data_IF_069531986164
#
_entry.id   IF_069531986164
#
_cell.length_a   1.000
_cell.length_b   1.000
_cell.length_c   1.000
_cell.angle_alpha   90.00
_cell.angle_beta   90.00
_cell.angle_gamma   90.00
#
_symmetry.space_group_name_H-M   'P 1'
#
loop_
_entity.id
_entity.type
_entity.pdbx_description
1 polymer ?
#
# COMPACT_ATOMS: atom_id res chain seq x y z
N UNK A 1 -1.77 18.28 -14.11
CA UNK A 1 -0.81 17.85 -12.91
C UNK A 1 0.02 16.46 -13.54
N UNK A 2 1.36 16.44 -13.88
CA UNK A 2 1.79 15.31 -14.59
C UNK A 2 2.23 14.05 -13.35
N UNK A 3 1.65 13.52 -13.22
CA UNK A 3 1.81 12.43 -12.11
C UNK A 3 3.43 12.07 -12.73
N UNK A 4 4.24 11.65 -11.88
CA UNK A 4 6.05 11.46 -11.89
C UNK A 4 6.08 9.98 -12.71
N UNK A 5 6.13 9.77 -13.90
CA UNK A 5 6.05 8.65 -13.84
C UNK A 5 7.48 8.42 -13.99
N UNK A 6 7.49 6.85 -12.69
CA UNK A 6 8.23 6.13 -12.75
C UNK A 6 7.77 4.85 -13.41
N UNK A 7 8.19 4.25 -14.25
CA UNK A 7 8.00 3.26 -15.33
C UNK A 7 7.83 1.96 -14.42
N UNK A 8 6.41 1.56 -14.05
CA UNK A 8 6.63 0.49 -13.36
C UNK A 8 6.41 -0.80 -14.62
N UNK A 9 7.20 -1.92 -14.76
CA UNK A 9 7.25 -2.73 -15.29
C UNK A 9 5.91 -3.48 -15.91
N UNK A 10 5.20 -3.58 -16.64
CA UNK A 10 4.23 -3.84 -17.13
C UNK A 10 3.20 -4.97 -16.51
N UNK A 11 4.51 -6.06 -15.97
CA UNK A 11 4.45 -7.26 -15.32
C UNK A 11 3.71 -6.94 -14.15
N UNK A 12 4.47 -5.88 -12.63
CA UNK A 12 3.83 -5.47 -11.85
C UNK A 12 2.37 -4.87 -12.09
N UNK A 13 2.00 -3.70 -12.92
CA UNK A 13 0.61 -3.55 -12.88
C UNK A 13 -0.46 -4.06 -13.68
N UNK A 14 -0.22 -5.54 -14.01
CA UNK A 14 -0.78 -6.40 -14.39
C UNK A 14 -0.88 -7.53 -13.18
N UNK A 15 -0.03 -7.85 -12.19
CA UNK A 15 -0.11 -8.34 -10.91
C UNK A 15 -1.17 -7.68 -10.52
N UNK A 16 -1.04 -6.33 -10.03
CA UNK A 16 -1.70 -5.80 -9.22
C UNK A 16 -3.59 -5.20 -9.42
N UNK A 17 -3.47 -5.39 -10.98
CA UNK A 17 -5.36 -5.33 -11.53
C UNK A 17 -5.61 -6.46 -11.37
N UNK A 18 -5.03 -7.71 -11.35
CA UNK A 18 -5.56 -9.02 -11.54
C UNK A 18 -5.32 -9.47 -9.98
N UNK A 19 -4.97 -8.82 -9.05
CA UNK A 19 -5.60 -9.19 -7.54
C UNK A 19 -6.33 -8.39 -6.90
N UNK A 20 -6.15 -7.06 -7.12
CA UNK A 20 -7.26 -6.00 -5.95
C UNK A 20 -8.19 -5.63 -6.96
N UNK A 21 -8.51 -5.70 -8.50
CA UNK A 21 -9.49 -5.69 -9.31
C UNK A 21 -9.87 -4.09 -9.10
N UNK A 22 -11.57 -3.89 -9.29
CA UNK A 22 -11.89 -2.46 -9.44
C UNK A 22 -11.99 -1.95 -8.34
N UNK A 23 -11.82 -0.69 -8.36
CA UNK A 23 -11.81 0.53 -7.64
C UNK A 23 -10.54 0.45 -6.16
N UNK A 24 -9.09 -0.27 -6.43
CA UNK A 24 -8.08 0.20 -6.24
C UNK A 24 -7.48 1.50 -5.97
N UNK A 25 -6.28 2.15 -5.28
CA UNK A 25 -5.08 2.94 -5.62
C UNK A 25 -3.86 1.97 -5.25
N UNK A 26 -3.34 2.74 -6.16
CA UNK A 26 -1.84 2.35 -5.88
C UNK A 26 -0.32 3.44 -5.91
N UNK A 27 0.38 3.49 -5.12
CA UNK A 27 1.56 4.33 -5.29
C UNK A 27 2.82 3.86 -5.37
N UNK A 28 3.58 4.06 -5.92
CA UNK A 28 4.93 3.31 -6.71
C UNK A 28 5.83 4.33 -5.41
N UNK A 29 6.19 3.74 -4.22
CA UNK A 29 6.58 4.18 -3.02
C UNK A 29 8.31 4.42 -3.24
N UNK A 30 9.02 3.39 -3.84
CA UNK A 30 10.58 3.50 -4.25
C UNK A 30 10.57 2.29 -5.06
N UNK A 31 11.67 2.79 -6.37
CA UNK A 31 12.55 2.19 -7.34
C UNK A 31 14.02 2.39 -6.53
N UNK A 32 15.06 1.15 -6.31
CA UNK A 32 16.05 1.19 -5.10
C UNK A 32 16.63 -0.09 -6.15
N UNK A 33 18.28 0.00 -5.81
CA UNK A 33 19.41 -1.03 -6.74
C UNK A 33 19.39 -1.76 -5.29
N UNK A 34 19.26 -2.79 -5.04
CA UNK A 34 20.10 -3.90 -4.23
C UNK A 34 20.67 -4.84 -4.28
N UNK A 35 21.41 -4.94 -4.38
CA UNK A 35 22.42 -6.16 -4.43
C UNK A 35 22.88 -5.88 -5.83
N UNK A 36 22.87 -4.79 -6.74
CA UNK A 36 23.32 -4.67 -8.06
C UNK A 36 21.77 -5.18 -8.75
N UNK A 37 20.60 -5.18 -8.48
CA UNK A 37 19.13 -5.94 -8.78
C UNK A 37 17.99 -4.56 -8.29
N UNK A 38 17.04 -4.02 -9.24
CA UNK A 38 16.26 -3.12 -9.24
C UNK A 38 15.36 -3.67 -8.38
N UNK A 39 14.75 -3.13 -7.04
CA UNK A 39 13.72 -3.70 -6.65
C UNK A 39 12.57 -2.49 -6.50
N UNK A 40 11.14 -3.03 -6.87
CA UNK A 40 9.80 -1.66 -6.99
C UNK A 40 9.26 -1.75 -5.41
N UNK A 41 8.67 -1.23 -4.80
CA UNK A 41 7.79 -1.42 -3.56
C UNK A 41 7.07 -0.05 -4.21
N UNK A 42 5.41 -1.12 -4.12
CA UNK A 42 4.46 -0.55 -4.85
C UNK A 42 3.54 -0.53 -3.27
N UNK A 43 2.63 0.25 -3.37
CA UNK A 43 1.42 0.39 -1.69
C UNK A 43 0.27 0.34 -2.59
N UNK A 44 -0.70 0.02 -2.16
CA UNK A 44 -1.82 -0.25 -2.79
C UNK A 44 -3.05 0.22 -1.72
N UNK A 45 -4.08 0.51 -2.14
CA UNK A 45 -4.65 0.86 -0.72
C UNK A 45 -6.34 0.25 -1.21
N UNK A 46 -6.40 -0.84 -0.39
CA UNK A 46 -8.11 -1.18 -0.53
C UNK A 46 -8.72 -1.38 0.81
N UNK A 47 -10.04 -1.11 0.59
CA UNK A 47 -10.81 -2.07 1.89
C UNK A 47 -10.32 -1.54 2.91
N UNK A 48 -9.70 -0.32 3.14
CA UNK A 48 -9.02 0.13 4.50
C UNK A 48 -8.00 -0.71 5.00
N UNK A 49 -7.46 -1.52 3.90
CA UNK A 49 -6.09 -1.28 4.12
C UNK A 49 -5.28 -0.68 3.67
N UNK A 50 -4.00 -1.19 3.33
CA UNK A 50 -2.60 -0.47 2.83
C UNK A 50 -1.17 -1.63 3.26
N UNK A 51 -1.64 -2.24 1.54
CA UNK A 51 -0.54 -3.28 0.94
C UNK A 51 0.14 -2.67 0.40
N UNK A 52 1.67 -3.07 1.25
CA UNK A 52 2.60 -2.47 1.27
C UNK A 52 3.78 -4.04 0.04
N UNK A 53 3.86 -4.06 -1.49
CA UNK A 53 4.25 -4.67 -2.25
C UNK A 53 5.77 -4.78 -2.76
N UNK A 54 6.39 -5.45 -2.70
CA UNK A 54 7.68 -5.34 -2.79
C UNK A 54 8.09 -6.56 -4.76
N UNK A 55 8.64 -6.04 -5.33
CA UNK A 55 8.62 -6.76 -6.71
C UNK A 55 10.33 -6.59 -6.79
N UNK A 56 10.48 -7.73 -7.83
CA UNK A 56 12.07 -7.62 -8.18
C UNK A 56 11.49 -7.36 -10.15
N UNK A 57 12.85 -7.22 -10.98
CA UNK A 57 12.63 -6.43 -11.85
C UNK A 57 12.19 -7.45 -12.65
N UNK A 58 12.08 -8.72 -12.24
CA UNK A 58 11.16 -9.54 -13.72
C UNK A 58 9.74 -9.18 -13.23
N UNK A 59 9.36 -8.26 -12.36
CA UNK A 59 7.62 -8.52 -11.87
C UNK A 59 7.28 -10.01 -10.75
N UNK A 60 8.01 -10.26 -10.54
CA UNK A 60 7.81 -11.45 -9.18
C UNK A 60 7.57 -10.55 -7.96
N UNK A 61 6.79 -10.89 -7.22
CA UNK A 61 6.54 -10.65 -5.68
C UNK A 61 7.58 -11.37 -5.14
N UNK A 62 8.15 -10.64 -4.39
CA UNK A 62 9.46 -11.14 -3.36
C UNK A 62 8.55 -10.69 -2.00
N UNK A 63 8.14 -9.95 -1.57
CA UNK A 63 7.41 -10.00 -0.34
C UNK A 63 5.98 -9.10 -0.59
N UNK A 64 5.05 -9.79 0.34
CA UNK A 64 4.10 -8.70 0.75
C UNK A 64 3.70 -8.28 2.01
N UNK A 65 3.04 -7.38 2.28
CA UNK A 65 2.74 -6.86 4.09
C UNK A 65 1.61 -6.42 3.99
N UNK A 66 0.54 -6.02 4.74
CA UNK A 66 -0.88 -5.59 4.79
C UNK A 66 -0.79 -5.44 6.11
N UNK A 67 -0.99 -3.94 6.28
CA UNK A 67 -1.51 -3.03 7.61
C UNK A 67 -2.53 -2.69 7.43
N UNK A 68 -3.24 -2.42 8.28
CA UNK A 68 -4.54 -1.47 8.75
C UNK A 68 -4.54 0.17 7.98
N UNK A 69 -4.89 0.54 7.11
CA UNK A 69 -4.46 1.99 6.84
C UNK A 69 -5.30 3.26 8.23
N UNK A 70 -6.17 2.93 8.91
CA UNK A 70 -6.43 3.54 9.94
C UNK A 70 -6.43 2.46 11.21
N UNK A 71 -5.60 2.77 12.07
CA UNK A 71 -5.81 2.46 13.54
C UNK A 71 -7.33 2.22 13.69
N UNK A 72 -8.01 1.06 14.33
CA UNK A 72 -9.22 0.56 14.92
C UNK A 72 -9.64 2.30 15.34
N UNK A 73 -10.58 3.07 15.71
CA UNK A 73 -10.98 3.99 16.39
C UNK A 73 -11.16 3.84 17.98
N UNK A 74 -10.35 3.75 18.11
CA UNK A 74 -10.27 3.79 19.91
C UNK A 74 -11.05 5.42 19.97
N UNK A 75 -11.97 5.52 19.91
CA UNK A 75 -13.19 6.77 20.57
C UNK A 75 -13.66 5.86 21.77
N UNK A 76 -12.70 5.73 22.83
CA UNK A 76 -12.76 5.52 24.12
C UNK A 76 -13.74 6.65 24.46
N UNK A 77 -15.25 5.88 24.90
CA UNK A 77 -16.11 6.60 25.35
C UNK A 77 -15.83 7.06 26.36
N UNK A 78 -14.79 8.10 26.87
CA UNK A 78 -15.06 8.54 27.99
C UNK A 78 -16.07 9.72 28.52
N UNK A 79 -17.44 9.01 28.46
CA UNK A 79 -17.81 9.28 29.98
C UNK A 79 -17.86 10.23 30.14
N UNK A 80 -19.20 10.98 29.55
CA UNK A 80 -19.60 12.49 30.77
C UNK A 80 -19.92 11.51 32.07
N UNK A 81 -18.93 11.90 33.06
CA UNK A 81 -19.25 11.15 33.96
C UNK A 81 -19.22 12.22 34.75
N UNK A 82 -20.36 12.96 35.80
CA UNK A 82 -20.31 13.28 36.60
C UNK A 82 -19.89 15.37 36.85
N UNK A 83 -21.04 16.15 36.35
CA UNK A 83 -20.87 17.36 37.01
C UNK A 83 -22.31 17.14 37.83
N UNK A 84 -22.26 16.79 38.73
CA UNK A 84 -23.13 16.83 40.16
C UNK A 84 -22.38 16.63 41.40
N UNK A 85 -21.88 17.44 41.58
CA UNK A 85 -21.92 17.93 43.19
C UNK A 85 -21.43 19.39 43.48
#
# INVERSE_FOLDING_TARGET
MKASGQNLPYKISEYIQSKFREDFLFEVKQVRPIGGQLMYTVEVSKDGYIYTLNFNVEGDLIAEEAAQAFPPDSHDENTYGDLTA
#
